data_IF_069572061487
#
_entry.id   IF_069572061487
#
_cell.length_a   1.000
_cell.length_b   1.000
_cell.length_c   1.000
_cell.angle_alpha   90.00
_cell.angle_beta   90.00
_cell.angle_gamma   90.00
#
_symmetry.space_group_name_H-M   'P 1'
#
loop_
_entity.id
_entity.type
_entity.pdbx_description
1 polymer ?
#
# COMPACT_ATOMS: atom_id res chain seq x y z
N UNK A 1 41.52 -17.34 -18.70
CA UNK A 1 40.86 -16.85 -17.83
C UNK A 1 39.72 -17.10 -16.99
N UNK A 2 40.24 -17.28 -15.87
CA UNK A 2 39.88 -17.82 -14.72
C UNK A 2 39.03 -16.75 -14.26
N UNK A 3 37.48 -16.77 -13.98
CA UNK A 3 36.79 -16.21 -12.91
C UNK A 3 36.70 -16.58 -11.53
N UNK A 4 37.58 -16.07 -11.06
CA UNK A 4 37.24 -15.66 -9.74
C UNK A 4 36.64 -15.11 -8.77
N UNK A 5 35.24 -16.38 -8.88
CA UNK A 5 33.78 -15.79 -7.82
C UNK A 5 34.62 -15.40 -6.14
N UNK A 6 34.53 -14.05 -5.74
CA UNK A 6 34.84 -13.84 -4.84
C UNK A 6 33.67 -14.30 -3.91
N UNK A 7 33.87 -14.89 -2.75
CA UNK A 7 33.24 -15.76 -1.85
C UNK A 7 32.57 -14.53 -1.29
N UNK A 8 30.58 -14.42 -0.64
CA UNK A 8 29.94 -13.51 -0.13
C UNK A 8 29.95 -14.72 0.90
N UNK A 9 30.31 -14.30 2.39
CA UNK A 9 30.53 -15.18 3.42
C UNK A 9 28.90 -15.03 3.92
N UNK A 10 28.37 -15.94 4.16
CA UNK A 10 27.01 -15.59 5.04
C UNK A 10 26.50 -15.15 5.83
N UNK A 11 27.94 -14.22 6.44
CA UNK A 11 27.78 -13.35 7.49
C UNK A 11 27.41 -12.20 7.02
N UNK A 12 27.82 -12.00 6.23
CA UNK A 12 27.60 -10.03 5.48
C UNK A 12 26.13 -10.08 5.08
N UNK A 13 25.27 -11.20 4.50
CA UNK A 13 23.85 -11.21 4.51
C UNK A 13 23.14 -11.54 5.96
N UNK A 14 23.72 -11.49 7.34
CA UNK A 14 22.82 -11.27 8.20
C UNK A 14 22.92 -10.21 9.21
N UNK A 15 24.38 -9.61 8.80
CA UNK A 15 24.54 -8.28 9.62
C UNK A 15 23.69 -7.44 8.56
N UNK A 16 23.93 -7.30 7.25
CA UNK A 16 22.85 -6.62 6.48
C UNK A 16 20.98 -6.66 6.43
N UNK A 17 20.67 -7.70 7.19
CA UNK A 17 19.60 -7.66 7.54
C UNK A 17 19.48 -7.19 9.10
N UNK A 18 20.47 -7.54 10.11
CA UNK A 18 19.75 -6.43 11.11
C UNK A 18 20.54 -5.22 11.34
N UNK A 19 20.70 -4.74 10.13
CA UNK A 19 20.96 -2.67 9.83
C UNK A 19 19.52 -2.36 10.01
N UNK A 20 18.74 -3.25 9.48
CA UNK A 20 16.97 -2.94 9.42
C UNK A 20 16.12 -3.25 10.19
N UNK A 21 16.40 -4.15 10.98
CA UNK A 21 15.60 -3.87 13.14
C UNK A 21 16.15 -2.71 13.70
N UNK A 22 16.85 -1.31 13.00
CA UNK A 22 16.17 -0.50 14.11
C UNK A 22 15.28 -0.51 14.66
N UNK A 23 14.78 -0.29 15.58
CA UNK A 23 14.27 0.07 16.98
C UNK A 23 13.72 1.66 16.32
N UNK A 24 14.29 2.23 15.85
CA UNK A 24 13.40 3.50 15.27
C UNK A 24 12.14 3.83 15.82
N UNK A 25 11.37 4.34 16.68
CA UNK A 25 10.62 4.42 17.61
C UNK A 25 9.54 4.79 15.99
N UNK A 26 8.07 4.34 15.75
CA UNK A 26 7.79 4.49 14.98
C UNK A 26 6.95 5.72 14.77
N UNK A 27 7.26 6.76 13.89
CA UNK A 27 7.09 8.48 14.10
C UNK A 27 5.66 8.19 13.91
N UNK A 28 4.76 9.06 14.56
CA UNK A 28 3.44 9.01 13.58
C UNK A 28 3.14 9.71 12.56
N UNK A 29 2.39 8.76 11.21
CA UNK A 29 2.21 9.68 10.11
C UNK A 29 1.96 10.98 10.54
N UNK A 30 2.21 11.57 9.50
CA UNK A 30 1.93 13.46 9.28
C UNK A 30 0.84 13.22 8.55
N UNK A 31 0.33 14.59 8.53
CA UNK A 31 -0.44 15.30 7.00
C UNK A 31 0.61 15.39 6.17
N UNK A 32 1.33 16.02 6.15
CA UNK A 32 2.66 16.13 5.18
C UNK A 32 2.62 14.38 4.15
N UNK A 33 2.88 13.10 5.42
CA UNK A 33 3.30 12.33 4.49
C UNK A 33 1.72 11.67 3.90
N UNK A 34 0.91 11.94 4.96
CA UNK A 34 -0.45 11.75 3.85
C UNK A 34 -1.07 12.44 2.73
N UNK A 35 -0.21 13.56 2.56
CA UNK A 35 -0.51 14.19 0.98
C UNK A 35 0.55 13.65 0.20
N UNK A 36 1.76 13.33 0.73
CA UNK A 36 2.79 12.51 -0.27
C UNK A 36 2.16 11.08 -0.50
N UNK A 37 2.02 10.48 0.12
CA UNK A 37 1.36 9.07 -0.43
C UNK A 37 -0.05 8.97 -1.37
N UNK A 38 -1.22 10.15 -0.76
CA UNK A 38 -2.25 10.69 -1.81
C UNK A 38 -2.26 11.03 -3.05
N UNK A 39 -1.30 11.59 -3.22
CA UNK A 39 -0.18 12.01 -4.56
C UNK A 39 0.22 11.13 -5.35
N UNK A 40 1.18 10.40 -4.45
CA UNK A 40 1.64 9.49 -5.48
C UNK A 40 0.98 8.21 -5.87
N UNK A 41 -0.43 7.77 -4.97
CA UNK A 41 -1.37 6.92 -5.25
C UNK A 41 -2.00 7.73 -6.51
N UNK A 42 -2.66 8.51 -6.84
CA UNK A 42 -3.60 9.58 -7.81
C UNK A 42 -2.55 9.20 -9.35
N UNK A 43 -1.33 9.58 -8.74
CA UNK A 43 -0.37 9.45 -10.48
C UNK A 43 -0.76 8.08 -10.55
N UNK A 44 -0.04 6.79 -10.01
CA UNK A 44 -0.27 5.69 -10.54
C UNK A 44 -1.48 5.15 -10.33
N UNK A 45 -3.03 5.28 -10.17
CA UNK A 45 -4.03 4.82 -10.18
C UNK A 45 -4.38 5.47 -11.72
N UNK A 46 -4.07 6.81 -11.91
CA UNK A 46 -5.27 6.89 -13.31
C UNK A 46 -4.31 6.05 -14.50
N UNK A 47 -3.24 5.18 -14.61
CA UNK A 47 -2.80 4.47 -15.00
C UNK A 47 -3.84 3.58 -15.46
N UNK A 48 -4.82 2.76 -14.45
CA UNK A 48 -5.67 1.64 -13.97
C UNK A 48 -7.12 2.11 -15.05
N UNK A 49 -7.06 3.42 -14.85
CA UNK A 49 -8.85 4.42 -15.31
C UNK A 49 -9.23 3.59 -16.67
N UNK A 50 -8.21 3.35 -17.46
CA UNK A 50 -8.81 2.83 -18.94
C UNK A 50 -9.56 0.84 -18.38
N UNK A 51 -9.31 0.44 -17.67
CA UNK A 51 -9.07 -0.55 -16.87
C UNK A 51 -10.41 -0.73 -16.30
N UNK A 52 -10.49 0.14 -14.95
CA UNK A 52 -11.27 0.67 -14.14
C UNK A 52 -12.63 0.72 -15.07
N UNK A 53 -12.91 1.84 -15.33
CA UNK A 53 -13.51 2.53 -15.78
C UNK A 53 -13.55 3.79 -14.80
N UNK A 54 -14.58 5.31 -15.28
CA UNK A 54 -14.39 6.38 -14.55
C UNK A 54 -15.21 5.96 -13.15
N UNK A 55 -16.40 5.35 -12.76
CA UNK A 55 -17.10 5.15 -11.63
C UNK A 55 -16.00 4.35 -10.71
N UNK A 56 -15.45 3.31 -11.11
CA UNK A 56 -14.89 2.11 -10.34
C UNK A 56 -13.75 2.93 -10.04
N UNK A 57 -12.90 3.44 -10.79
CA UNK A 57 -11.88 4.19 -10.67
C UNK A 57 -11.82 5.28 -9.22
N UNK A 58 -13.39 6.37 -9.85
CA UNK A 58 -13.51 7.02 -8.80
C UNK A 58 -13.16 6.59 -6.54
N UNK A 59 -14.26 5.07 -7.27
CA UNK A 59 -14.80 4.90 -5.97
C UNK A 59 -13.27 4.01 -5.70
N UNK A 60 -12.16 3.88 -5.88
CA UNK A 60 -10.86 3.70 -5.83
C UNK A 60 -10.01 4.74 -5.33
N UNK A 61 -10.25 6.17 -5.55
CA UNK A 61 -9.57 7.05 -4.80
C UNK A 61 -10.21 7.46 -3.80
N UNK A 62 -11.81 7.53 -3.92
CA UNK A 62 -12.56 7.44 -2.38
C UNK A 62 -11.83 6.64 -1.35
N UNK A 63 -11.82 5.68 -1.86
CA UNK A 63 -11.28 4.69 -0.88
C UNK A 63 -9.75 4.48 -0.43
N UNK A 64 -8.88 4.97 -0.89
CA UNK A 64 -7.84 5.70 -0.92
C UNK A 64 -7.76 6.97 0.15
N UNK A 65 -8.60 8.00 -0.19
CA UNK A 65 -8.68 8.95 0.88
C UNK A 65 -9.28 8.84 2.32
N UNK A 66 -10.63 8.26 2.01
CA UNK A 66 -11.04 7.48 3.29
C UNK A 66 -9.72 6.67 4.49
N UNK A 67 -9.46 6.03 3.89
CA UNK A 67 -8.03 4.93 4.24
C UNK A 67 -6.77 5.38 4.71
N UNK A 68 -6.48 6.74 3.93
CA UNK A 68 -5.18 7.42 4.53
C UNK A 68 -5.70 8.12 5.24
N UNK A 69 -7.38 8.78 5.92
CA UNK A 69 -7.64 9.71 6.70
C UNK A 69 -7.34 8.97 7.86
N UNK A 70 -7.69 7.93 7.93
CA UNK A 70 -7.86 6.92 9.32
C UNK A 70 -6.02 6.86 9.78
N UNK A 71 -5.18 7.01 8.67
CA UNK A 71 -3.91 6.68 9.07
C UNK A 71 -3.17 7.85 10.18
N UNK A 72 -3.98 9.09 9.84
CA UNK A 72 -3.47 10.42 10.48
C UNK A 72 -2.99 10.23 11.38
N UNK A 73 -1.95 10.40 12.10
CA UNK A 73 -1.43 10.58 13.15
C UNK A 73 -1.48 9.24 13.99
N UNK A 74 -0.98 8.00 13.35
CA UNK A 74 -1.18 6.37 13.53
C UNK A 74 0.19 6.32 13.34
N UNK A 75 0.91 5.46 15.03
CA UNK A 75 1.89 4.97 14.65
C UNK A 75 1.83 3.42 13.61
N UNK A 76 2.03 3.55 12.59
CA UNK A 76 2.11 2.43 11.30
C UNK A 76 3.36 2.19 10.90
N UNK A 77 4.43 1.36 10.70
CA UNK A 77 5.52 1.46 9.53
C UNK A 77 5.06 1.81 8.39
N UNK A 78 5.78 2.72 7.50
CA UNK A 78 5.55 3.02 6.45
C UNK A 78 5.39 1.83 5.40
N UNK A 79 6.17 0.64 5.41
CA UNK A 79 5.79 -0.20 4.52
C UNK A 79 4.63 -1.01 4.86
N UNK A 80 3.28 -0.99 5.57
CA UNK A 80 2.09 -1.16 6.19
C UNK A 80 1.43 -0.54 5.05
N UNK A 81 1.96 0.71 5.25
CA UNK A 81 0.59 1.70 4.83
C UNK A 81 1.31 1.44 3.00
N UNK A 82 2.45 1.78 2.40
CA UNK A 82 1.94 1.16 1.18
C UNK A 82 1.64 -0.08 0.58
N UNK A 83 1.92 -1.31 1.17
CA UNK A 83 1.16 -2.21 1.16
C UNK A 83 -0.48 -2.35 0.94
N UNK A 84 -0.94 -1.58 2.16
CA UNK A 84 -1.95 -1.25 1.91
C UNK A 84 -2.58 -0.41 0.80
N UNK A 85 -2.15 0.83 -0.15
CA UNK A 85 -2.21 1.03 -1.08
C UNK A 85 -2.38 0.48 -1.88
N UNK A 86 -0.82 -0.24 -2.41
CA UNK A 86 -0.75 -1.53 -3.47
C UNK A 86 -2.14 -2.20 -3.19
N UNK A 87 -2.28 -2.90 -2.55
CA UNK A 87 -3.42 -4.01 -2.11
C UNK A 87 -5.11 -3.33 -2.77
N UNK A 88 -5.02 -2.35 -2.56
CA UNK A 88 -5.91 -1.38 -2.86
C UNK A 88 -6.22 -1.25 -4.52
N UNK A 89 -4.91 -1.23 -4.67
CA UNK A 89 -5.29 -1.03 -6.32
C UNK A 89 -5.23 -2.20 -7.18
N UNK A 90 -4.66 -3.59 -6.38
CA UNK A 90 -4.98 -4.43 -6.73
C UNK A 90 -5.91 -5.14 -6.82
N UNK A 91 -6.64 -5.22 -5.39
CA UNK A 91 -8.42 -5.18 -5.06
C UNK A 91 -9.40 -4.62 -6.15
N UNK A 92 -9.02 -3.23 -6.41
CA UNK A 92 -9.87 -2.80 -7.41
C UNK A 92 -9.67 -3.13 -8.85
N UNK A 93 -8.46 -4.15 -9.40
CA UNK A 93 -8.30 -4.26 -10.29
C UNK A 93 -9.08 -6.10 -10.46
N UNK A 94 -8.97 -6.93 -9.22
CA UNK A 94 -9.58 -8.07 -9.41
C UNK A 94 -11.32 -7.93 -9.73
N UNK A 95 -11.30 -6.92 -8.89
CA UNK A 95 -13.29 -7.00 -8.47
C UNK A 95 -13.41 -6.52 -9.91
N UNK A 96 -12.95 -5.82 -10.79
CA UNK A 96 -13.09 -5.75 -12.18
C UNK A 96 -13.12 -6.84 -13.19
N UNK A 97 -11.93 -7.08 -12.90
CA UNK A 97 -12.10 -8.37 -13.94
C UNK A 97 -12.85 -9.82 -13.20
N UNK A 98 -13.21 -9.76 -11.95
CA UNK A 98 -14.84 -10.34 -11.64
C UNK A 98 -15.81 -10.07 -12.37
N UNK A 99 -15.91 -8.82 -13.12
CA UNK A 99 -17.18 -8.31 -13.57
C UNK A 99 -18.23 -7.48 -12.88
N UNK A 100 -17.69 -7.20 -11.66
CA UNK A 100 -18.15 -6.52 -10.72
C UNK A 100 -18.14 -4.76 -11.20
N UNK A 101 -19.13 -4.22 -10.98
CA UNK A 101 -19.16 -2.73 -11.24
C UNK A 101 -20.18 -2.27 -10.43
N UNK A 102 -19.79 -0.36 -10.54
CA UNK A 102 -20.70 0.27 -9.50
C UNK A 102 -21.37 -0.12 -8.26
N UNK A 103 -22.14 -0.16 -8.11
CA UNK A 103 -22.38 -0.08 -6.29
C UNK A 103 -21.66 -1.31 -5.78
N UNK A 104 -22.05 -2.79 -6.43
CA UNK A 104 -21.73 -3.94 -5.95
C UNK A 104 -19.79 -3.71 -5.90
N UNK A 105 -19.44 -3.30 -6.64
CA UNK A 105 -18.07 -2.94 -6.93
C UNK A 105 -17.42 -2.20 -5.70
N UNK A 106 -18.43 -0.81 -6.06
CA UNK A 106 -17.81 -0.23 -4.30
C UNK A 106 -17.98 -0.52 -2.93
N UNK A 107 -18.88 -1.21 -3.06
CA UNK A 107 -19.00 -2.02 -1.34
C UNK A 107 -17.97 -2.98 -1.30
N UNK A 108 -17.63 -4.10 -2.40
CA UNK A 108 -16.83 -4.68 -1.95
C UNK A 108 -15.25 -4.16 -1.73
N UNK A 109 -14.99 -3.30 -2.49
CA UNK A 109 -13.67 -2.26 -2.53
C UNK A 109 -13.91 -1.51 -1.10
N UNK A 110 -14.65 -1.35 -0.54
CA UNK A 110 -14.90 -0.33 0.46
C UNK A 110 -14.65 -1.33 1.56
N UNK A 111 -15.04 -2.45 1.81
CA UNK A 111 -15.27 -3.77 2.93
C UNK A 111 -13.48 -4.27 2.89
N UNK A 112 -13.10 -4.78 1.58
CA UNK A 112 -11.86 -4.96 1.62
C UNK A 112 -10.63 -3.62 2.40
N UNK A 113 -11.18 -2.90 1.45
CA UNK A 113 -10.27 -1.27 2.09
C UNK A 113 -10.14 -1.21 3.51
N UNK A 114 -11.39 -1.69 4.04
CA UNK A 114 -11.79 -1.58 5.87
C UNK A 114 -11.23 -2.71 6.77
N UNK A 115 -11.24 -3.84 5.83
CA UNK A 115 -10.56 -4.96 6.59
C UNK A 115 -8.93 -4.26 6.67
N UNK A 116 -8.45 -4.34 5.10
CA UNK A 116 -6.97 -4.35 5.09
C UNK A 116 -6.22 -2.99 6.12
N UNK A 117 -6.95 -1.86 6.34
CA UNK A 117 -7.02 -1.05 7.24
C UNK A 117 -6.84 -1.74 8.55
N UNK A 118 -7.81 -2.25 9.29
CA UNK A 118 -8.24 -2.82 10.20
C UNK A 118 -6.44 -3.69 10.68
N UNK A 119 -5.95 -4.37 9.59
CA UNK A 119 -5.05 -5.35 9.72
C UNK A 119 -3.57 -3.87 9.80
N UNK A 120 -3.59 -3.06 9.28
CA UNK A 120 -2.51 -1.93 8.94
C UNK A 120 -2.28 -1.52 10.60
N UNK A 121 -3.73 -1.20 11.07
CA UNK A 121 -4.05 -0.44 12.14
C UNK A 121 -3.85 -0.95 13.49
N UNK A 122 -3.63 -2.38 13.48
CA UNK A 122 -3.93 -3.51 14.66
C UNK A 122 -2.53 -4.57 14.73
N UNK A 123 -1.53 -4.22 14.06
CA UNK A 123 -0.04 -4.58 13.68
C UNK A 123 0.81 -3.91 14.90
N UNK A 124 0.60 -3.03 15.75
CA UNK A 124 1.60 -1.95 16.43
C UNK A 124 1.15 -2.62 17.79
#
# INVERSE_FOLDING_TARGET
MDFKVAGLSPASFAETLDFQKSSAEVAPISLQDIRSLRYGFEREAETLRPVLGAAEHQSMLIAMYEGTEQLLNRRVPAFAVHEYLEGLKGSAQELRNQGLANQEFRQQLFEQSRLSLHYVLNQG
#
